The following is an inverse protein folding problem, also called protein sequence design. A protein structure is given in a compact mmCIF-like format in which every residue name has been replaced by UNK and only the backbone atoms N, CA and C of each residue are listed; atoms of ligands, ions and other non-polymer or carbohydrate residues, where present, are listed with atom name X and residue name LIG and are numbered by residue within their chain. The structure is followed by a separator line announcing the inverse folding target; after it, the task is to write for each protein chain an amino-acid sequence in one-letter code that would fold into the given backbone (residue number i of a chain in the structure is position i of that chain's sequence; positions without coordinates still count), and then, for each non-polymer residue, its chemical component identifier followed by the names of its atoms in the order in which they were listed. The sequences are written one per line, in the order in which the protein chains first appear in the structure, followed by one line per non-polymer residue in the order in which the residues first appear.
data_IF_384120373630
#
_entry.id   IF_384120373630
#
_cell.length_a   1.000
_cell.length_b   1.000
_cell.length_c   1.000
_cell.angle_alpha   90.00
_cell.angle_beta   90.00
_cell.angle_gamma   90.00
#
_symmetry.space_group_name_H-M   'P 1'
#
loop_
_entity.id
_entity.type
_entity.pdbx_description
1 polymer ?
#
# COMPACT_ATOMS: atom_id res chain seq x y z
N UNK A 1 -11.58 -1.95 47.76
CA UNK A 1 -11.04 -2.26 46.74
C UNK A 1 -11.88 -1.99 45.79
N UNK A 2 -13.08 -2.61 45.81
CA UNK A 2 -14.58 -2.91 44.33
C UNK A 2 -14.55 -1.77 43.38
N UNK A 3 -14.79 -0.19 44.54
CA UNK A 3 -15.10 0.71 43.70
C UNK A 3 -14.31 1.74 42.63
N UNK A 4 -13.20 1.44 43.20
CA UNK A 4 -11.80 1.78 42.77
C UNK A 4 -11.50 0.64 41.20
N UNK A 5 -11.59 -0.34 41.02
CA UNK A 5 -11.23 -1.66 40.39
C UNK A 5 -11.94 -0.57 38.87
N UNK A 6 -13.81 -0.89 39.54
CA UNK A 6 -14.48 -0.57 38.25
C UNK A 6 -14.40 0.94 37.99
N UNK A 7 -13.85 2.04 38.59
CA UNK A 7 -13.26 3.20 38.09
C UNK A 7 -11.94 3.18 36.60
N UNK A 8 -11.02 2.26 37.18
CA UNK A 8 -10.04 1.96 36.46
C UNK A 8 -10.75 1.42 35.14
N UNK A 9 -11.61 -0.05 34.98
CA UNK A 9 -12.49 -0.75 34.09
C UNK A 9 -13.16 0.19 33.27
N UNK A 10 -14.27 1.25 33.62
CA UNK A 10 -14.44 2.43 32.86
C UNK A 10 -13.71 3.00 31.82
N UNK A 11 -13.32 3.67 32.63
CA UNK A 11 -11.90 4.78 32.27
C UNK A 11 -11.20 4.18 30.84
N UNK A 12 -10.80 3.36 31.13
CA UNK A 12 -9.82 2.02 30.04
C UNK A 12 -10.98 1.55 28.96
N UNK A 13 -11.99 0.83 29.21
CA UNK A 13 -13.24 0.45 28.07
C UNK A 13 -13.16 1.75 27.47
N UNK A 14 -13.56 2.96 27.78
CA UNK A 14 -13.72 4.19 26.82
C UNK A 14 -12.69 4.09 26.19
N UNK A 15 -11.19 4.64 26.69
CA UNK A 15 -10.29 4.85 25.89
C UNK A 15 -9.87 3.75 25.22
N UNK A 16 -10.09 2.16 25.07
CA UNK A 16 -10.20 0.89 24.29
C UNK A 16 -11.34 1.04 22.91
N UNK A 17 -12.59 1.99 23.16
CA UNK A 17 -13.46 2.12 22.40
C UNK A 17 -13.28 3.42 21.42
N UNK A 18 -12.93 4.69 22.37
CA UNK A 18 -12.43 5.46 21.06
C UNK A 18 -11.14 5.45 20.50
N UNK A 19 -10.11 4.98 20.80
CA UNK A 19 -8.96 4.87 20.18
C UNK A 19 -9.49 4.22 18.84
N UNK A 20 -9.99 2.95 19.15
CA UNK A 20 -10.49 2.03 18.01
C UNK A 20 -11.68 2.92 16.79
N UNK A 21 -12.15 4.01 17.64
CA UNK A 21 -13.14 4.72 17.01
C UNK A 21 -12.39 5.44 15.70
N UNK A 22 -11.27 6.13 16.03
CA UNK A 22 -10.21 7.17 15.60
C UNK A 22 -9.84 6.31 14.00
N UNK A 23 -9.23 4.75 14.41
CA UNK A 23 -8.75 3.81 13.46
C UNK A 23 -9.51 3.78 12.67
N UNK A 24 -11.37 3.28 12.84
CA UNK A 24 -11.89 3.33 12.09
C UNK A 24 -11.90 3.74 10.99
N UNK A 25 -12.00 5.14 11.81
CA UNK A 25 -12.82 6.35 10.72
C UNK A 25 -11.77 6.65 10.02
N UNK A 26 -10.28 6.24 10.24
CA UNK A 26 -9.54 6.04 9.12
C UNK A 26 -9.14 5.71 8.21
N UNK A 27 -9.64 4.02 8.72
CA UNK A 27 -9.48 3.19 7.35
C UNK A 27 -10.46 3.43 6.41
N UNK A 28 -12.13 3.63 6.82
CA UNK A 28 -13.31 4.10 6.14
C UNK A 28 -12.76 5.67 5.36
N UNK A 29 -12.71 6.20 6.47
CA UNK A 29 -12.81 7.77 5.39
C UNK A 29 -11.60 8.61 4.92
N UNK A 30 -10.94 7.67 5.02
CA UNK A 30 -9.15 8.23 4.49
C UNK A 30 -8.85 7.37 3.57
N UNK A 31 -8.97 6.01 4.25
CA UNK A 31 -8.39 4.93 3.01
C UNK A 31 -9.29 3.73 2.01
N UNK A 32 -10.53 4.26 2.24
CA UNK A 32 -11.66 3.43 1.75
C UNK A 32 -11.44 2.26 1.93
N UNK A 33 -10.88 1.87 3.17
CA UNK A 33 -10.44 0.19 3.39
C UNK A 33 -11.32 -0.24 3.80
N UNK A 34 -11.60 -1.70 4.13
CA UNK A 34 -12.81 -2.67 4.80
C UNK A 34 -11.94 -3.20 5.79
N UNK A 35 -10.99 -2.91 5.95
CA UNK A 35 -10.96 -2.88 7.64
C UNK A 35 -11.54 -2.19 8.69
N UNK A 36 -12.54 -1.51 7.92
CA UNK A 36 -12.89 -0.70 8.83
C UNK A 36 -14.01 -1.49 9.24
N UNK A 37 -14.79 -2.23 8.66
CA UNK A 37 -15.68 -3.32 9.37
C UNK A 37 -14.87 -4.35 9.94
N UNK A 38 -14.01 -4.87 9.96
CA UNK A 38 -13.12 -5.55 11.00
C UNK A 38 -12.93 -4.77 12.31
N UNK A 39 -12.64 -3.32 12.23
CA UNK A 39 -12.51 -2.76 13.38
C UNK A 39 -14.09 -2.22 14.39
N UNK A 40 -15.09 -2.54 13.02
CA UNK A 40 -16.38 -2.00 13.92
C UNK A 40 -17.03 -3.67 14.33
N UNK A 41 -16.80 -4.65 13.95
CA UNK A 41 -16.84 -5.96 14.75
C UNK A 41 -16.19 -5.78 16.08
N UNK A 42 -14.79 -5.58 15.76
CA UNK A 42 -14.13 -5.61 17.38
C UNK A 42 -14.31 -5.05 18.33
N UNK A 43 -15.12 -3.64 17.99
CA UNK A 43 -15.85 -2.25 19.04
C UNK A 43 -17.12 -3.32 19.38
N UNK A 44 -17.76 -4.05 18.07
CA UNK A 44 -19.31 -4.84 18.95
C UNK A 44 -18.94 -5.98 20.18
N UNK A 45 -17.75 -6.37 19.70
CA UNK A 45 -17.07 -8.03 20.56
C UNK A 45 -16.66 -7.05 21.84
N UNK A 46 -16.25 -6.37 21.99
CA UNK A 46 -15.47 -5.41 23.56
C UNK A 46 -17.06 -5.26 24.09
N UNK A 47 -18.16 -4.63 23.13
CA UNK A 47 -19.30 -4.52 24.20
C UNK A 47 -20.00 -5.95 24.51
N UNK A 48 -20.16 -6.95 23.83
CA UNK A 48 -20.47 -8.17 24.19
C UNK A 48 -19.42 -9.01 25.16
N UNK A 49 -18.57 -8.57 25.29
CA UNK A 49 -17.90 -8.51 26.48
C UNK A 49 -17.83 -8.51 28.00
N UNK A 50 -19.04 -7.33 27.90
CA UNK A 50 -19.65 -6.47 29.07
C UNK A 50 -20.84 -7.13 29.30
N UNK A 51 -21.16 -7.63 30.62
CA UNK A 51 -22.47 -7.73 30.81
C UNK A 51 -23.25 -6.38 31.43
N UNK A 52 -24.70 -6.23 31.91
CA UNK A 52 -25.35 -5.19 32.51
C UNK A 52 -25.04 -5.10 33.77
N UNK A 53 -24.39 -5.79 34.60
CA UNK A 53 -23.84 -5.45 35.94
C UNK A 53 -22.50 -4.89 35.70
N UNK A 54 -21.61 -5.42 35.16
CA UNK A 54 -19.97 -4.46 35.17
C UNK A 54 -20.23 -3.60 34.39
N UNK A 55 -21.40 -3.60 33.69
CA UNK A 55 -21.75 -1.63 32.61
C UNK A 55 -22.09 -0.82 33.79
N UNK A 56 -22.95 -1.62 34.60
CA UNK A 56 -23.76 -0.44 36.04
C UNK A 56 -22.68 -0.75 36.88
N UNK A 57 -21.87 -0.97 37.44
CA UNK A 57 -20.86 -0.76 38.34
C UNK A 57 -19.43 0.04 37.67
N UNK A 58 -19.36 -0.46 36.67
CA UNK A 58 -18.15 0.66 36.15
C UNK A 58 -19.17 2.30 35.99
N UNK A 59 -20.57 2.05 35.62
CA UNK A 59 -21.09 3.57 35.68
C UNK A 59 -21.17 4.51 36.79
N UNK A 60 -21.45 3.35 38.04
CA UNK A 60 -21.78 3.78 39.18
C UNK A 60 -20.06 4.31 39.58
N UNK A 61 -19.41 3.93 39.63
CA UNK A 61 -17.81 4.59 39.29
C UNK A 61 -16.99 5.15 39.20
N UNK A 62 -17.58 5.91 38.11
CA UNK A 62 -16.91 7.03 37.30
C UNK A 62 -17.40 8.31 37.94
N UNK A 63 -15.95 8.94 38.10
CA UNK A 63 -15.67 10.66 38.41
C UNK A 63 -15.14 10.81 38.17
N UNK A 64 -15.68 12.20 37.11
CA UNK A 64 -14.67 13.31 36.26
C UNK A 64 -14.09 14.04 37.33
N UNK A 65 -15.48 14.95 37.80
CA UNK A 65 -14.82 16.28 38.38
C UNK A 65 -13.88 15.98 39.02
N UNK A 66 -13.36 15.00 40.17
CA UNK A 66 -12.62 14.74 40.84
C UNK A 66 -11.29 13.90 40.67
N UNK A 67 -11.17 13.83 39.17
CA UNK A 67 -9.94 13.13 38.08
C UNK A 67 -9.04 13.63 38.33
N UNK A 68 -7.52 13.28 38.84
CA UNK A 68 -6.67 14.24 38.80
C UNK A 68 -5.65 14.14 37.55
N UNK A 69 -6.14 13.45 36.39
CA UNK A 69 -5.92 13.31 34.92
C UNK A 69 -6.79 14.20 34.18
N UNK A 70 -8.19 14.92 34.91
CA UNK A 70 -8.77 15.80 34.06
C UNK A 70 -7.80 17.07 33.42
N UNK A 71 -6.87 17.34 34.26
CA UNK A 71 -5.88 18.66 33.70
C UNK A 71 -4.16 18.52 33.31
N UNK A 72 -4.47 17.09 32.94
CA UNK A 72 -3.04 16.60 32.30
C UNK A 72 -3.27 16.68 30.75
N UNK A 73 -2.93 17.69 30.21
CA UNK A 73 -2.07 18.07 28.73
C UNK A 73 -1.21 18.31 28.29
N UNK A 74 -0.38 17.40 27.73
CA UNK A 74 1.55 17.46 27.39
C UNK A 74 1.20 18.14 26.42
N UNK A 75 2.15 18.72 25.92
CA UNK A 75 2.69 19.51 25.01
C UNK A 75 2.90 18.55 23.71
N UNK A 76 2.75 16.83 24.07
CA UNK A 76 3.05 15.85 23.17
C UNK A 76 1.93 15.51 22.67
N UNK A 77 0.50 15.82 23.41
CA UNK A 77 -0.64 15.48 22.88
C UNK A 77 -0.98 16.82 21.68
N UNK A 78 -0.55 17.69 21.66
CA UNK A 78 -1.09 18.87 21.32
C UNK A 78 -1.21 19.06 19.29
N UNK A 79 -0.01 18.08 19.00
CA UNK A 79 -0.03 17.98 17.52
C UNK A 79 0.25 16.51 17.11
N UNK A 80 -0.52 16.02 16.27
CA UNK A 80 0.26 14.32 15.42
C UNK A 80 0.55 15.15 13.82
N UNK A 81 1.73 14.80 12.87
CA UNK A 81 2.27 15.46 12.35
C UNK A 81 1.30 15.00 10.80
N UNK A 82 1.33 13.54 10.69
CA UNK A 82 0.11 12.88 10.06
C UNK A 82 -0.70 11.62 10.22
N UNK A 83 -1.39 10.89 9.52
CA UNK A 83 -2.34 10.08 9.44
C UNK A 83 -1.34 8.61 10.39
N UNK A 84 -0.39 8.42 9.49
CA UNK A 84 0.15 7.31 9.94
C UNK A 84 0.67 7.18 11.95
N UNK A 85 0.99 8.57 12.24
CA UNK A 85 1.28 9.51 13.20
C UNK A 85 0.09 8.95 14.37
N UNK A 86 -0.91 9.71 13.49
CA UNK A 86 -2.79 9.43 14.36
C UNK A 86 -2.81 7.81 14.93
N UNK A 87 -2.78 7.28 14.08
CA UNK A 87 -3.25 6.04 14.17
C UNK A 87 -2.53 5.32 14.92
N UNK A 88 -1.40 5.24 14.64
CA UNK A 88 -0.49 4.58 15.76
C UNK A 88 -0.44 4.74 17.24
N UNK A 89 -0.53 6.20 17.45
CA UNK A 89 -0.98 6.85 18.75
C UNK A 89 -2.36 6.19 19.13
N UNK A 90 -3.36 5.86 18.45
CA UNK A 90 -4.57 5.59 18.90
C UNK A 90 -4.69 3.76 19.04
N UNK A 91 -3.96 3.05 18.18
CA UNK A 91 -3.86 1.81 18.42
C UNK A 91 -2.81 0.95 19.80
N UNK A 92 -1.88 2.25 20.31
CA UNK A 92 -0.73 1.99 21.30
C UNK A 92 -1.96 2.41 22.09
N UNK A 93 -3.23 3.32 22.51
CA UNK A 93 -3.20 3.46 23.45
C UNK A 93 -4.74 2.53 23.92
N UNK A 94 -5.49 1.77 23.12
CA UNK A 94 -5.71 0.89 22.90
C UNK A 94 -5.50 0.10 23.41
N UNK A 95 -4.54 -0.80 22.95
CA UNK A 95 -3.41 -1.47 23.48
C UNK A 95 -2.91 -1.60 24.75
N UNK A 96 -2.47 -0.66 25.32
CA UNK A 96 -2.56 -0.39 27.08
C UNK A 96 -3.91 -0.32 27.89
N UNK A 97 -4.84 0.15 27.08
CA UNK A 97 -6.20 0.16 28.06
C UNK A 97 -6.81 -1.64 27.87
N UNK A 98 -6.59 -2.08 26.57
CA UNK A 98 -6.57 -3.84 26.63
C UNK A 98 -5.85 -4.00 27.66
N UNK A 99 -4.48 -3.48 27.95
CA UNK A 99 -3.66 -4.82 29.24
C UNK A 99 -4.38 -4.32 30.61
N UNK A 100 -4.77 -2.96 30.87
CA UNK A 100 -5.48 -2.65 31.99
C UNK A 100 -6.65 -3.74 32.20
N UNK A 101 -7.30 -3.37 31.42
CA UNK A 101 -9.01 -4.38 31.54
C UNK A 101 -8.41 -5.73 31.68
N UNK A 102 -7.50 -6.36 31.38
CA UNK A 102 -7.43 -7.70 31.20
C UNK A 102 -7.22 -8.45 32.63
N UNK A 103 -5.91 -7.28 33.23
CA UNK A 103 -5.44 -7.47 34.73
C UNK A 103 -6.58 -7.00 35.58
N UNK A 104 -7.23 -5.94 36.04
CA UNK A 104 -8.15 -5.22 36.28
C UNK A 104 -9.37 -6.45 36.44
N UNK A 105 -9.67 -6.81 35.16
CA UNK A 105 -10.59 -8.08 35.34
C UNK A 105 -10.31 -9.69 36.26
N UNK A 106 -9.44 -9.56 36.36
CA UNK A 106 -9.06 -10.74 37.23
C UNK A 106 -8.96 -10.23 38.61
N UNK A 107 -9.10 -8.83 39.49
CA UNK A 107 -9.38 -8.52 40.62
C UNK A 107 -10.97 -8.78 40.74
N UNK A 108 -11.49 -9.09 39.81
CA UNK A 108 -13.20 -9.09 39.73
C UNK A 108 -13.19 -10.68 39.83
N UNK A 109 -12.48 -11.21 39.21
CA UNK A 109 -12.66 -12.93 38.99
C UNK A 109 -13.80 -13.08 37.94
N UNK A 110 -13.49 -11.87 37.25
CA UNK A 110 -14.35 -11.83 35.97
C UNK A 110 -13.69 -12.26 34.55
N UNK A 111 -13.66 -13.81 34.73
CA UNK A 111 -12.77 -14.80 33.90
C UNK A 111 -13.39 -14.51 32.23
N UNK A 112 -14.41 -14.61 32.07
CA UNK A 112 -14.84 -13.79 30.34
C UNK A 112 -14.65 -12.72 29.21
N UNK A 113 -14.54 -11.48 30.21
CA UNK A 113 -13.84 -10.02 30.13
C UNK A 113 -12.29 -10.26 30.17
N UNK A 114 -11.55 -10.70 30.84
CA UNK A 114 -10.56 -11.28 31.01
C UNK A 114 -9.91 -12.09 30.23
N UNK A 115 -10.38 -13.17 29.32
CA UNK A 115 -10.10 -14.23 28.16
C UNK A 115 -10.19 -13.29 27.12
N UNK A 116 -11.46 -12.73 26.91
CA UNK A 116 -11.83 -11.73 26.20
C UNK A 116 -10.81 -10.98 25.40
N UNK A 117 -10.73 -10.29 26.37
CA UNK A 117 -9.89 -8.89 26.05
C UNK A 117 -8.33 -9.62 25.81
N UNK A 118 -7.78 -10.71 26.62
CA UNK A 118 -6.66 -10.90 26.20
C UNK A 118 -6.84 -11.55 24.49
N UNK A 119 -7.72 -12.00 23.91
CA UNK A 119 -7.25 -12.29 22.62
C UNK A 119 -7.77 -10.99 21.96
N UNK A 120 -8.62 -10.38 22.28
CA UNK A 120 -8.48 -8.53 21.79
C UNK A 120 -7.15 -8.47 21.77
N UNK A 121 -6.55 -8.41 22.41
CA UNK A 121 -5.05 -7.52 22.57
C UNK A 121 -4.38 -8.28 21.11
N UNK A 122 -4.23 -9.46 20.95
CA UNK A 122 -3.46 -10.14 20.13
C UNK A 122 -3.97 -9.75 18.45
N UNK A 123 -5.36 -9.58 18.39
CA UNK A 123 -5.89 -9.08 17.61
C UNK A 123 -5.42 -7.23 16.88
N UNK A 124 -5.32 -6.54 18.18
CA UNK A 124 -5.04 -5.41 17.94
C UNK A 124 -3.30 -5.25 17.37
N UNK A 125 -2.70 -5.99 17.76
CA UNK A 125 -1.50 -5.71 17.32
C UNK A 125 -1.45 -6.42 15.86
N UNK A 126 -1.85 -6.90 15.15
CA UNK A 126 -2.36 -7.45 14.28
C UNK A 126 -2.50 -6.44 13.14
N UNK A 127 -3.73 -5.62 13.97
CA UNK A 127 -4.65 -4.77 13.07
C UNK A 127 -3.44 -3.69 12.87
N UNK A 128 -2.58 -3.15 13.69
CA UNK A 128 -1.83 -2.35 14.11
C UNK A 128 -0.24 -2.76 12.32
N UNK A 129 -0.39 -3.87 12.46
CA UNK A 129 0.64 -4.37 11.69
C UNK A 129 0.02 -4.21 10.23
N UNK A 130 -1.19 -4.60 10.09
CA UNK A 130 -1.81 -4.49 8.86
C UNK A 130 -2.17 -3.17 8.42
N UNK A 131 -3.08 -2.32 8.95
CA UNK A 131 -3.45 -1.15 8.75
C UNK A 131 -2.22 -0.13 8.51
N UNK A 132 -0.84 -0.71 9.13
CA UNK A 132 0.50 0.45 8.92
C UNK A 132 1.22 0.03 7.87
N UNK A 133 0.83 -1.33 7.46
CA UNK A 133 1.57 -1.55 6.26
C UNK A 133 0.82 -2.01 4.68
N UNK A 134 0.05 -1.16 5.02
CA UNK A 134 -1.37 -1.51 3.72
C UNK A 134 -0.91 -1.64 2.58
N UNK A 135 0.12 -0.16 1.98
CA UNK A 135 0.64 0.08 0.66
C UNK A 135 1.64 -1.25 0.50
N UNK A 136 2.58 -1.53 1.53
CA UNK A 136 3.79 -2.57 1.35
C UNK A 136 2.88 -3.55 1.26
N UNK A 137 1.80 -4.33 1.81
CA UNK A 137 0.91 -5.82 1.38
C UNK A 137 0.40 -5.80 0.09
N UNK A 138 -0.88 -4.37 -0.10
CA UNK A 138 -0.55 -4.39 -1.69
C UNK A 138 0.21 -4.68 -2.85
N UNK A 139 1.60 -3.66 -2.75
CA UNK A 139 2.45 -3.78 -3.48
C UNK A 139 3.05 -5.17 -3.86
N UNK A 140 3.21 -5.96 -1.86
CA UNK A 140 3.89 -7.26 -2.16
C UNK A 140 3.41 -8.40 -2.49
N UNK A 141 1.80 -8.01 -2.61
CA UNK A 141 0.61 -8.97 -3.52
C UNK A 141 0.96 -8.67 -4.98
N UNK A 142 1.16 -7.14 -5.24
CA UNK A 142 0.93 -6.94 -6.91
C UNK A 142 2.00 -7.85 -7.92
N UNK A 143 3.38 -7.68 -6.72
CA UNK A 143 4.44 -7.61 -7.43
C UNK A 143 4.87 -9.05 -6.96
N UNK A 144 4.32 -10.12 -6.29
CA UNK A 144 4.26 -11.62 -6.22
C UNK A 144 5.40 -11.72 -5.35
N UNK A 145 6.09 -11.28 -4.33
CA UNK A 145 6.71 -11.22 -3.54
C UNK A 145 6.66 -12.29 -2.60
N UNK A 146 5.37 -13.03 -2.49
CA UNK A 146 5.44 -14.22 -1.42
C UNK A 146 4.95 -15.14 -2.72
N UNK A 147 4.40 -14.78 -3.62
CA UNK A 147 3.50 -16.12 -5.05
C UNK A 147 4.24 -16.06 -6.18
N UNK A 148 4.84 -17.28 -6.39
CA UNK A 148 5.41 -17.96 -7.52
C UNK A 148 4.31 -17.96 -8.53
N UNK A 149 3.20 -17.62 -8.53
CA UNK A 149 2.30 -17.72 -9.36
C UNK A 149 1.69 -16.46 -10.24
N UNK A 150 2.37 -15.50 -9.75
CA UNK A 150 2.08 -14.24 -9.64
C UNK A 150 2.54 -13.33 -11.30
N UNK A 151 1.84 -12.99 -12.16
CA UNK A 151 1.96 -12.13 -13.10
C UNK A 151 3.39 -10.93 -12.81
N UNK A 152 4.74 -11.38 -13.64
CA UNK A 152 5.92 -10.65 -13.66
C UNK A 152 5.29 -9.32 -14.40
N UNK A 153 5.10 -9.45 -15.18
CA UNK A 153 5.11 -8.73 -16.43
C UNK A 153 4.57 -7.15 -16.23
N UNK A 154 5.11 -6.52 -16.24
CA UNK A 154 4.77 -5.65 -16.22
C UNK A 154 4.75 -4.68 -17.73
N UNK A 155 3.74 -3.92 -18.25
CA UNK A 155 3.43 -3.45 -19.34
C UNK A 155 3.28 -1.59 -19.05
N UNK A 156 4.57 -1.32 -19.81
CA UNK A 156 4.19 0.72 -19.48
C UNK A 156 3.65 0.85 -21.13
N UNK A 157 2.50 1.17 -21.26
CA UNK A 157 2.05 1.77 -22.22
C UNK A 157 2.45 3.25 -22.49
N UNK A 158 3.01 3.66 -23.78
CA UNK A 158 3.37 4.85 -24.07
C UNK A 158 3.11 4.81 -25.62
N UNK A 159 2.34 5.92 -26.33
CA UNK A 159 1.80 5.79 -26.89
C UNK A 159 2.73 6.60 -28.41
N UNK A 160 4.18 6.87 -27.86
CA UNK A 160 5.41 7.28 -28.28
C UNK A 160 5.96 5.81 -29.65
N UNK A 161 5.79 5.02 -28.88
CA UNK A 161 6.58 3.67 -28.90
C UNK A 161 5.24 2.91 -29.75
N UNK A 162 4.23 2.92 -29.68
CA UNK A 162 2.59 2.60 -29.88
C UNK A 162 2.64 2.35 -31.70
N UNK A 163 2.82 0.93 -32.30
CA UNK A 163 2.49 0.71 -33.77
C UNK A 163 1.16 0.22 -34.18
N UNK A 164 0.00 0.07 -33.20
CA UNK A 164 -1.24 -0.26 -33.60
C UNK A 164 -2.29 1.03 -34.28
N UNK A 165 -2.91 0.32 -34.50
CA UNK A 165 -4.25 1.06 -35.24
C UNK A 165 -5.37 1.43 -33.55
N UNK A 166 -5.68 0.48 -32.87
CA UNK A 166 -6.32 0.81 -31.73
C UNK A 166 -5.85 0.07 -30.44
N UNK A 167 -5.27 1.55 -30.13
CA UNK A 167 -4.82 1.21 -28.53
C UNK A 167 -5.69 0.45 -27.68
N UNK A 168 -6.84 1.15 -27.23
CA UNK A 168 -7.77 0.11 -26.46
C UNK A 168 -7.86 -1.42 -26.33
N UNK A 169 -7.83 -1.27 -27.64
CA UNK A 169 -8.44 -2.89 -28.60
C UNK A 169 -6.86 -3.92 -28.28
N UNK A 170 -5.83 -2.98 -28.39
CA UNK A 170 -4.48 -3.78 -28.28
C UNK A 170 -4.08 -4.17 -26.74
N UNK A 171 -4.51 -3.19 -25.50
CA UNK A 171 -4.62 -3.04 -24.04
C UNK A 171 -5.55 -4.28 -23.98
N UNK A 172 -6.71 -4.15 -23.87
CA UNK A 172 -7.74 -5.03 -23.87
C UNK A 172 -7.21 -6.25 -24.25
N UNK A 173 -6.56 -7.15 -25.33
CA UNK A 173 -5.96 -7.87 -25.99
C UNK A 173 -4.70 -8.44 -25.05
N UNK A 174 -3.61 -7.09 -24.35
CA UNK A 174 -2.62 -7.60 -23.70
C UNK A 174 -3.29 -7.80 -22.08
N UNK A 175 -4.33 -7.59 -21.68
CA UNK A 175 -4.46 -7.85 -19.92
C UNK A 175 -5.29 -8.87 -20.56
N UNK A 176 -6.09 -9.43 -21.49
CA UNK A 176 -6.41 -10.94 -21.89
C UNK A 176 -5.42 -11.91 -21.60
N UNK A 177 -4.29 -11.61 -22.26
CA UNK A 177 -2.85 -12.56 -22.64
C UNK A 177 -1.63 -12.23 -21.07
N UNK A 178 -2.80 -11.66 -19.86
CA UNK A 178 -1.84 -11.85 -19.22
C UNK A 178 -1.10 -10.91 -18.15
N UNK A 179 -0.94 -9.69 -18.45
CA UNK A 179 -0.25 -8.76 -17.89
C UNK A 179 -0.27 -8.08 -16.94
N UNK A 180 0.33 -8.27 -15.97
CA UNK A 180 0.26 -8.47 -14.13
C UNK A 180 0.00 -7.31 -13.81
N UNK A 181 0.74 -6.17 -14.31
CA UNK A 181 0.59 -4.86 -14.26
C UNK A 181 0.75 -3.90 -15.50
N UNK A 182 0.22 -2.78 -15.41
CA UNK A 182 -0.43 -2.34 -16.89
C UNK A 182 -0.26 -0.24 -16.30
N UNK A 183 0.68 0.43 -17.14
CA UNK A 183 1.23 1.74 -16.38
C UNK A 183 0.73 2.45 -17.96
N UNK A 184 -0.04 3.36 -17.83
CA UNK A 184 -0.30 4.66 -18.34
C UNK A 184 0.73 5.89 -18.45
N UNK A 185 1.53 5.70 -19.59
CA UNK A 185 2.71 6.93 -19.72
C UNK A 185 2.69 7.66 -21.35
N UNK A 186 2.13 8.96 -20.74
CA UNK A 186 1.91 9.91 -22.09
C UNK A 186 2.89 11.23 -21.91
N UNK A 187 4.00 11.32 -22.27
CA UNK A 187 4.65 12.36 -22.77
C UNK A 187 4.61 13.87 -23.77
N UNK A 188 3.43 13.50 -24.53
CA UNK A 188 2.78 14.38 -25.37
C UNK A 188 1.36 14.72 -25.62
N UNK A 189 1.01 15.23 -26.13
CA UNK A 189 -0.73 15.49 -25.69
C UNK A 189 -1.01 16.58 -25.19
N UNK A 190 -2.41 16.72 -24.69
CA UNK A 190 -2.66 17.82 -24.10
C UNK A 190 -3.39 16.97 -22.53
N UNK A 191 -3.58 17.60 -21.06
CA UNK A 191 -4.62 16.89 -20.50
C UNK A 191 -5.62 16.05 -20.41
N UNK A 192 -6.53 16.78 -21.14
CA UNK A 192 -7.78 16.04 -21.44
C UNK A 192 -7.92 14.62 -21.82
N UNK A 193 -6.81 14.58 -23.43
CA UNK A 193 -6.38 13.66 -23.85
C UNK A 193 -5.84 12.30 -22.83
N UNK A 194 -4.58 12.77 -22.07
CA UNK A 194 -4.26 11.76 -21.30
C UNK A 194 -5.24 11.35 -20.25
N UNK A 195 -5.97 12.19 -19.30
CA UNK A 195 -7.50 11.82 -18.46
C UNK A 195 -8.03 10.61 -18.99
N UNK A 196 -8.99 11.28 -20.76
CA UNK A 196 -9.59 10.32 -21.39
C UNK A 196 -8.56 8.89 -21.42
N UNK A 197 -7.83 8.64 -21.91
CA UNK A 197 -7.20 7.21 -22.14
C UNK A 197 -6.52 6.90 -20.30
N UNK A 198 -6.46 7.40 -19.78
CA UNK A 198 -6.13 6.72 -18.65
C UNK A 198 -7.93 6.17 -17.74
N UNK A 199 -9.16 6.73 -17.79
CA UNK A 199 -10.22 6.28 -17.43
C UNK A 199 -10.72 5.00 -18.47
N UNK A 200 -10.61 5.27 -19.62
CA UNK A 200 -10.65 4.18 -20.60
C UNK A 200 -10.02 2.75 -20.08
N UNK A 201 -8.21 3.07 -20.12
CA UNK A 201 -7.34 2.02 -19.43
C UNK A 201 -8.05 1.63 -18.26
N UNK A 202 -7.98 2.58 -17.18
CA UNK A 202 -8.92 2.13 -15.94
C UNK A 202 -9.93 1.00 -15.93
N UNK A 203 -10.47 1.34 -16.73
CA UNK A 203 -11.93 0.68 -16.74
C UNK A 203 -11.80 -0.89 -17.68
N UNK A 204 -10.48 -0.99 -18.61
CA UNK A 204 -10.40 -2.38 -18.59
C UNK A 204 -9.43 -2.94 -17.66
N UNK A 205 -8.60 -2.33 -17.18
CA UNK A 205 -7.74 -2.74 -15.99
C UNK A 205 -8.73 -3.76 -14.71
N UNK A 206 -9.75 -3.22 -14.65
CA UNK A 206 -10.64 -3.27 -13.37
C UNK A 206 -11.56 -4.83 -14.11
N UNK A 207 -11.93 -4.94 -15.44
CA UNK A 207 -12.27 -5.87 -16.01
C UNK A 207 -11.49 -7.06 -16.12
N UNK A 208 -10.12 -6.95 -16.44
CA UNK A 208 -9.08 -8.21 -16.10
C UNK A 208 -8.73 -8.03 -14.97
N UNK A 209 -9.00 -7.21 -13.32
CA UNK A 209 -8.11 -7.24 -11.94
C UNK A 209 -6.75 -6.57 -12.09
N UNK A 210 -6.30 -6.25 -13.16
CA UNK A 210 -4.83 -6.00 -13.18
C UNK A 210 -4.80 -4.77 -12.36
N UNK A 211 -3.68 -4.33 -11.65
CA UNK A 211 -3.50 -3.17 -10.66
C UNK A 211 -3.07 -1.98 -12.30
N UNK A 212 -3.72 -1.04 -11.55
CA UNK A 212 -3.40 0.25 -13.08
C UNK A 212 -2.76 1.28 -12.62
N UNK A 213 -1.35 1.65 -13.31
CA UNK A 213 -0.51 2.47 -12.97
C UNK A 213 -0.59 3.64 -13.57
N UNK A 214 -0.41 5.16 -12.82
CA UNK A 214 -0.45 6.42 -13.52
C UNK A 214 0.85 6.98 -13.55
N UNK A 215 1.35 7.05 -14.70
CA UNK A 215 2.96 7.94 -14.47
C UNK A 215 2.74 9.47 -14.09
N UNK A 216 3.90 9.75 -13.63
CA UNK A 216 4.13 11.59 -13.00
C UNK A 216 2.71 12.30 -12.59
N UNK A 217 1.53 11.90 -13.39
CA UNK A 217 0.36 13.03 -12.71
C UNK A 217 -0.55 12.35 -11.31
N UNK A 218 0.13 12.66 -10.36
CA UNK A 218 -0.93 12.56 -8.94
C UNK A 218 -2.07 12.78 -9.12
N UNK A 219 -2.48 13.82 -9.83
CA UNK A 219 -3.77 15.01 -9.96
C UNK A 219 -4.58 13.65 -10.74
N UNK A 220 -4.45 13.17 -11.88
CA UNK A 220 -4.81 12.71 -13.31
C UNK A 220 -4.94 11.07 -12.06
N UNK A 221 -3.81 10.57 -11.29
CA UNK A 221 -4.14 9.07 -10.83
C UNK A 221 -4.84 9.02 -9.82
N UNK A 222 -5.20 10.35 -9.07
CA UNK A 222 -6.70 10.48 -7.99
C UNK A 222 -7.88 10.62 -8.97
N UNK A 223 -7.99 11.70 -9.83
CA UNK A 223 -8.87 11.35 -10.60
C UNK A 223 -9.30 10.41 -10.97
N UNK A 224 -8.61 9.36 -11.50
CA UNK A 224 -8.90 8.03 -12.61
C UNK A 224 -9.05 7.25 -11.55
N UNK A 225 -9.21 7.16 -9.81
CA UNK A 225 -8.46 6.09 -8.72
C UNK A 225 -7.71 4.94 -9.11
N UNK A 226 -6.66 5.85 -10.12
CA UNK A 226 -5.33 4.51 -10.04
C UNK A 226 -5.07 3.74 -8.95
N UNK A 227 -4.01 2.43 -9.16
CA UNK A 227 -4.00 1.42 -8.09
C UNK A 227 -2.84 2.12 -7.29
N UNK A 228 -1.86 3.05 -8.34
CA UNK A 228 -0.81 3.12 -7.98
C UNK A 228 -0.04 4.63 -8.58
N UNK A 229 0.35 5.22 -8.46
CA UNK A 229 1.84 6.41 -9.31
C UNK A 229 2.55 5.93 -9.19
N UNK A 230 3.39 6.28 -9.84
CA UNK A 230 4.59 5.94 -10.72
C UNK A 230 5.82 7.31 -10.70
N UNK A 231 6.17 7.74 -10.23
CA UNK A 231 7.43 9.03 -10.65
C UNK A 231 8.76 8.91 -11.38
N UNK A 232 9.31 9.62 -11.94
CA UNK A 232 10.37 9.69 -12.30
C UNK A 232 11.14 10.83 -11.57
N UNK A 233 12.78 10.91 -12.16
CA UNK A 233 13.28 11.70 -11.18
C UNK A 233 13.29 13.14 -10.95
N UNK A 234 12.92 14.02 -12.02
CA UNK A 234 12.42 14.91 -12.07
C UNK A 234 11.18 15.26 -12.16
N UNK A 235 10.22 14.52 -11.64
CA UNK A 235 9.08 14.66 -11.13
C UNK A 235 8.88 15.24 -10.01
N UNK A 236 7.54 15.56 -9.45
CA UNK A 236 7.39 16.10 -8.02
C UNK A 236 8.12 15.02 -7.09
N UNK A 237 8.37 15.50 -5.85
CA UNK A 237 9.25 14.65 -4.79
C UNK A 237 7.70 13.57 -4.01
N UNK A 238 8.10 12.67 -4.07
CA UNK A 238 7.26 11.58 -2.85
C UNK A 238 6.40 12.29 -1.94
N UNK A 239 7.15 12.90 -1.09
CA UNK A 239 6.37 13.64 -0.11
C UNK A 239 5.48 14.48 -0.38
N UNK A 240 5.54 15.40 -1.35
CA UNK A 240 4.34 16.13 -2.01
C UNK A 240 3.69 15.51 -3.12
N UNK A 241 4.00 14.64 -3.43
CA UNK A 241 2.94 13.75 -4.29
C UNK A 241 1.97 12.71 -3.38
N UNK A 242 2.28 12.30 -2.26
CA UNK A 242 1.78 12.12 -1.10
C UNK A 242 0.41 12.99 -0.34
N UNK A 243 0.71 13.99 -0.71
CA UNK A 243 -0.01 14.80 -0.16
C UNK A 243 -1.37 15.23 -0.73
N UNK A 244 -1.46 14.95 -2.08
CA UNK A 244 -2.17 15.02 -3.51
C UNK A 244 -3.33 13.09 -3.40
N UNK A 245 -2.33 12.23 -3.31
CA UNK A 245 -2.83 10.85 -3.56
C UNK A 245 -3.34 10.34 -2.44
N UNK A 246 -2.98 10.87 -0.99
CA UNK A 246 -3.50 10.24 0.32
C UNK A 246 -2.00 9.31 0.63
N UNK A 247 -2.31 8.54 2.08
CA UNK A 247 -1.58 8.03 2.25
C UNK A 247 -1.74 6.06 1.38
N UNK A 248 -2.51 6.08 1.13
CA UNK A 248 -3.36 4.98 0.79
C UNK A 248 -2.54 4.22 -0.85
N UNK A 249 -2.75 5.04 -1.59
CA UNK A 249 -1.76 4.77 -2.88
C UNK A 249 -0.52 4.89 -3.14
N UNK A 250 0.02 3.58 -3.16
CA UNK A 250 1.71 3.10 -3.46
C UNK A 250 2.13 3.97 -4.69
N UNK A 251 3.63 4.71 -4.19
CA UNK A 251 4.30 5.33 -4.99
C UNK A 251 5.36 4.73 -5.14
N UNK A 252 5.58 4.50 -6.85
CA UNK A 252 6.98 3.90 -7.39
C UNK A 252 7.59 5.24 -7.39
N UNK A 253 8.84 5.04 -7.56
CA UNK A 253 9.92 5.65 -8.12
C UNK A 253 11.09 4.91 -9.03
N UNK A 254 11.26 5.78 -10.24
CA UNK A 254 12.16 5.21 -11.31
C UNK A 254 13.73 5.39 -11.00
N UNK A 255 14.66 4.85 -10.96
CA UNK A 255 16.21 4.98 -10.23
C UNK A 255 17.15 4.48 -11.53
N UNK A 256 18.45 4.99 -11.23
CA UNK A 256 19.42 4.68 -12.36
C UNK A 256 20.91 4.37 -11.78
N UNK A 257 20.53 4.70 -10.50
CA UNK A 257 21.57 3.99 -9.82
C UNK A 257 21.68 3.53 -8.26
N UNK A 258 22.11 2.56 -7.64
CA UNK A 258 22.14 2.70 -6.14
C UNK A 258 22.01 4.18 -5.57
N UNK A 259 22.71 5.28 -5.37
CA UNK A 259 22.51 6.47 -4.50
C UNK A 259 20.81 6.13 -4.69
N UNK A 260 20.55 6.49 -6.19
CA UNK A 260 18.95 6.84 -6.24
C UNK A 260 18.11 6.08 -5.75
N UNK A 261 18.88 4.53 -5.97
CA UNK A 261 17.50 3.56 -5.02
C UNK A 261 17.58 3.97 -3.37
N UNK A 262 18.86 4.16 -3.15
CA UNK A 262 18.75 4.31 -1.35
C UNK A 262 17.89 5.53 -0.69
N UNK A 263 18.45 6.69 -1.94
CA UNK A 263 17.30 8.17 -1.77
C UNK A 263 15.93 7.90 -2.02
N UNK A 264 15.41 7.59 -2.73
CA UNK A 264 14.11 6.67 -2.93
C UNK A 264 13.64 5.82 -1.92
N UNK A 265 14.44 5.03 -1.55
CA UNK A 265 13.86 4.65 -0.03
C UNK A 265 13.37 5.17 1.12
N UNK A 266 14.67 5.96 1.54
CA UNK A 266 14.44 7.58 2.77
C UNK A 266 12.77 8.38 2.20
N UNK A 267 12.71 8.57 0.82
CA UNK A 267 12.05 9.53 0.63
C UNK A 267 10.57 8.81 0.89
N UNK A 268 9.99 7.50 1.10
CA UNK A 268 9.05 6.62 1.55
C UNK A 268 8.38 6.60 -0.18
N UNK A 269 9.47 6.16 -0.83
CA UNK A 269 8.79 4.79 -1.99
C UNK A 269 8.56 3.69 -1.86
N UNK A 270 7.42 3.00 -2.12
CA UNK A 270 6.65 1.88 -2.04
C UNK A 270 7.45 0.94 -3.11
N UNK A 271 7.59 1.16 -4.06
CA UNK A 271 8.46 0.01 -4.84
C UNK A 271 9.04 0.84 -6.04
N UNK A 272 10.27 0.23 -6.40
CA UNK A 272 11.62 0.66 -7.62
C UNK A 272 11.50 0.28 -8.50
N UNK A 273 11.66 1.25 -9.92
CA UNK A 273 11.94 0.91 -11.34
C UNK A 273 13.34 1.49 -11.34
N UNK A 274 13.92 -0.17 -11.66
CA UNK A 274 15.56 -0.14 -11.75
C UNK A 274 16.01 -0.26 -13.16
N UNK A 275 16.52 0.42 -14.00
CA UNK A 275 17.26 0.61 -15.14
C UNK A 275 18.25 1.79 -15.90
N UNK A 276 18.25 1.87 -16.73
CA UNK A 276 17.72 1.17 -17.81
C UNK A 276 18.83 -0.01 -17.58
N UNK A 277 18.21 -1.52 -17.88
CA UNK A 277 19.17 -2.41 -17.61
C UNK A 277 20.03 -3.19 -18.96
N UNK A 278 19.54 -2.57 -20.02
CA UNK A 278 20.38 -2.66 -21.21
C UNK A 278 20.19 -1.27 -21.90
N UNK A 279 20.73 -0.95 -23.34
CA UNK A 279 20.84 0.41 -23.21
C UNK A 279 19.08 0.41 -24.44
N UNK A 280 18.59 1.64 -24.33
CA UNK A 280 17.22 1.50 -24.42
C UNK A 280 17.12 3.35 -25.34
N UNK A 281 16.51 3.57 -26.30
CA UNK A 281 16.34 4.78 -27.06
C UNK A 281 14.83 4.97 -26.35
N UNK A 282 14.33 4.18 -25.09
CA UNK A 282 12.74 5.31 -24.82
C UNK A 282 12.97 6.27 -24.03
N UNK A 283 13.80 7.00 -23.87
CA UNK A 283 14.66 8.53 -22.96
C UNK A 283 14.64 9.25 -23.95
N UNK A 284 14.26 10.56 -24.45
CA UNK A 284 15.10 11.88 -24.72
C UNK A 284 16.36 11.72 -24.96
N UNK A 285 17.14 11.49 -23.49
CA UNK A 285 18.49 11.61 -22.89
C UNK A 285 18.46 10.13 -22.04
N UNK A 286 19.23 9.07 -22.57
CA UNK A 286 19.06 7.66 -21.88
C UNK A 286 20.06 7.70 -20.65
N UNK A 287 19.49 7.41 -19.23
CA UNK A 287 20.94 6.82 -18.46
C UNK A 287 21.56 5.74 -18.76
N UNK A 288 23.09 5.91 -18.40
CA UNK A 288 24.60 4.43 -18.74
C UNK A 288 23.26 3.47 -18.58
N UNK A 289 23.66 1.85 -19.27
CA UNK A 289 22.85 1.21 -18.47
C UNK A 289 23.76 0.12 -17.58
N UNK A 290 22.62 0.35 -16.65
CA UNK A 290 23.20 0.07 -15.20
C UNK A 290 23.91 -2.07 -15.11
N UNK A 291 23.02 -2.46 -16.07
CA UNK A 291 23.68 -4.17 -16.63
C UNK A 291 22.77 -4.89 -15.29
N UNK A 292 23.08 -6.25 -15.47
CA UNK A 292 23.05 -7.52 -14.58
C UNK A 292 23.58 -7.41 -13.08
N UNK A 293 24.91 -6.63 -12.92
CA UNK A 293 25.76 -6.92 -11.98
C UNK A 293 25.43 -5.27 -11.03
N UNK A 294 24.91 -4.20 -11.59
CA UNK A 294 24.59 -3.35 -10.82
C UNK A 294 22.97 -4.04 -10.16
N UNK A 295 21.90 -4.42 -11.31
CA UNK A 295 20.60 -4.89 -10.73
C UNK A 295 21.03 -5.80 -9.50
N UNK A 296 22.01 -6.48 -9.22
CA UNK A 296 22.00 -7.87 -8.73
C UNK A 296 22.62 -7.12 -7.40
N UNK A 297 23.91 -6.81 -7.39
CA UNK A 297 23.85 -5.33 -6.22
C UNK A 297 22.65 -4.31 -5.41
N UNK A 298 21.95 -3.92 -6.16
CA UNK A 298 21.62 -3.33 -5.95
C UNK A 298 19.78 -3.72 -5.27
N UNK A 299 19.79 -4.84 -5.76
CA UNK A 299 18.85 -6.07 -4.81
C UNK A 299 19.23 -6.55 -3.59
N UNK A 300 20.85 -6.49 -3.27
CA UNK A 300 21.52 -6.48 -1.92
C UNK A 300 21.33 -5.66 -0.91
N UNK A 301 20.87 -4.10 -1.20
CA UNK A 301 20.84 -3.22 -0.71
C UNK A 301 19.42 -2.86 -0.05
N UNK A 302 18.45 -2.99 -0.81
CA UNK A 302 17.23 -2.69 -0.20
C UNK A 302 16.23 -3.47 -0.21
N UNK A 303 15.29 -3.76 0.82
CA UNK A 303 14.29 -4.28 0.68
C UNK A 303 12.94 -4.14 0.21
N UNK A 304 12.27 -2.89 -0.90
CA UNK A 304 11.48 -2.51 -1.64
C UNK A 304 11.38 -3.76 -2.81
N UNK A 305 9.98 -4.09 -3.15
CA UNK A 305 10.22 -4.08 -4.37
C UNK A 305 10.88 -3.75 -6.14
N UNK A 306 11.15 -4.29 -6.72
CA UNK A 306 12.28 -3.74 -7.60
C UNK A 306 11.53 -4.60 -9.10
N UNK A 307 11.29 -3.15 -9.70
CA UNK A 307 10.71 -3.61 -11.16
C UNK A 307 12.45 -3.68 -11.67
N UNK A 308 12.96 -4.43 -12.92
CA UNK A 308 13.88 -4.41 -13.67
C UNK A 308 13.04 -3.77 -15.20
N UNK A 309 13.82 -2.56 -15.64
CA UNK A 309 13.00 -2.00 -17.00
C UNK A 309 14.13 -1.35 -17.54
N UNK A 310 14.12 -1.80 -18.92
CA UNK A 310 14.48 -0.50 -19.97
C UNK A 310 15.64 -1.78 -21.07
N UNK A 311 15.31 -1.98 -22.03
CA UNK A 311 15.84 -2.74 -23.21
C UNK A 311 15.58 -4.25 -23.03
N UNK A 312 14.10 -4.45 -22.47
CA UNK A 312 13.85 -5.70 -22.23
C UNK A 312 13.28 -6.67 -23.31
N UNK A 313 13.60 -7.59 -23.55
CA UNK A 313 12.62 -8.18 -24.42
C UNK A 313 12.41 -9.53 -24.13
N UNK A 314 12.21 -10.20 -25.25
CA UNK A 314 12.00 -11.94 -25.31
C UNK A 314 13.66 -12.65 -25.24
N UNK A 315 14.99 -12.15 -25.84
CA UNK A 315 16.39 -12.49 -25.57
C UNK A 315 17.13 -12.49 -24.47
N UNK A 316 16.12 -11.60 -23.39
CA UNK A 316 16.76 -11.07 -21.74
C UNK A 316 16.08 -11.50 -20.77
N UNK A 317 15.26 -11.49 -21.06
CA UNK A 317 13.96 -10.85 -19.70
C UNK A 317 14.75 -12.24 -18.60
N UNK A 318 14.35 -13.67 -19.68
CA UNK A 318 14.52 -14.92 -18.46
C UNK A 318 15.57 -14.79 -17.92
N UNK A 319 17.00 -14.21 -18.19
CA UNK A 319 18.45 -13.80 -17.15
C UNK A 319 18.26 -12.43 -16.43
N UNK A 320 17.32 -11.61 -16.87
CA UNK A 320 17.15 -10.42 -15.60
C UNK A 320 15.97 -11.02 -14.54
N UNK A 321 15.00 -12.22 -15.14
CA UNK A 321 14.21 -12.71 -14.30
C UNK A 321 14.88 -13.71 -13.34
N UNK A 322 15.84 -14.67 -13.85
CA UNK A 322 17.25 -15.17 -12.54
C UNK A 322 17.49 -14.52 -12.16
N UNK A 323 17.62 -13.12 -11.85
CA UNK A 323 18.23 -12.51 -10.49
C UNK A 323 17.73 -12.60 -9.24
N UNK A 324 16.40 -12.94 -9.96
CA UNK A 324 15.23 -13.19 -8.83
C UNK A 324 14.47 -11.05 -8.38
N UNK A 325 14.53 -10.51 -9.59
CA UNK A 325 13.71 -9.63 -9.06
C UNK A 325 12.44 -9.66 -9.22
N UNK A 326 10.64 -9.18 -8.25
CA UNK A 326 9.73 -9.71 -8.48
C UNK A 326 9.25 -9.70 -9.80
N UNK A 327 9.38 -7.96 -10.48
CA UNK A 327 8.66 -7.96 -11.62
C UNK A 327 9.63 -7.74 -13.28
N UNK A 328 9.26 -7.92 -14.21
CA UNK A 328 10.01 -6.97 -15.25
C UNK A 328 9.27 -6.07 -16.02
N UNK A 329 9.55 -4.75 -16.48
CA UNK A 329 8.77 -3.93 -16.80
C UNK A 329 9.15 -4.15 -18.62
N UNK A 330 8.45 -3.48 -19.43
CA UNK A 330 8.49 -3.62 -21.03
C UNK A 330 7.63 -2.36 -21.29
N UNK A 331 8.13 -1.75 -22.39
CA UNK A 331 7.50 -0.90 -23.49
C UNK A 331 7.64 -1.61 -24.48
N UNK A 332 8.32 -1.25 -25.68
CA UNK A 332 8.66 -1.68 -27.21
C UNK A 332 8.46 -3.28 -27.62
N UNK A 333 8.75 -3.95 -26.45
CA UNK A 333 8.62 -5.21 -26.65
C UNK A 333 6.94 -5.68 -27.40
N UNK A 334 6.56 -5.18 -26.63
CA UNK A 334 4.93 -5.17 -26.50
C UNK A 334 4.42 -4.63 -27.92
N UNK A 335 4.25 -3.26 -27.50
CA UNK A 335 4.06 -2.05 -27.96
C UNK A 335 4.42 -2.12 -29.70
N UNK A 336 5.54 -2.64 -29.74
CA UNK A 336 5.79 -2.60 -31.24
C UNK A 336 5.64 -4.20 -31.57
N UNK A 337 4.96 -4.88 -31.36
CA UNK A 337 4.75 -6.28 -31.93
C UNK A 337 3.85 -6.39 -32.65
N UNK A 338 3.67 -7.33 -33.74
CA UNK A 338 2.78 -7.23 -35.37
C UNK A 338 1.63 -8.12 -34.32
N UNK A 339 1.89 -8.85 -33.57
CA UNK A 339 0.66 -9.11 -32.66
C UNK A 339 1.11 -8.98 -30.93
N UNK A 340 0.62 -8.26 -30.34
CA UNK A 340 0.87 -7.31 -28.81
C UNK A 340 0.37 -9.01 -28.15
N UNK A 341 -0.68 -9.58 -28.14
CA UNK A 341 -1.54 -10.73 -27.13
C UNK A 341 0.10 -11.41 -27.38
N UNK A 342 0.09 -12.24 -28.80
CA UNK A 342 1.18 -13.21 -28.34
C UNK A 342 2.49 -12.80 -28.05
N UNK A 343 2.52 -11.49 -28.30
CA UNK A 343 4.06 -11.45 -27.58
C UNK A 343 4.03 -11.47 -26.05
N UNK A 344 2.75 -11.35 -25.47
CA UNK A 344 2.51 -11.08 -24.19
C UNK A 344 2.72 -12.28 -23.25
N UNK A 345 2.09 -13.17 -24.03
CA UNK A 345 2.05 -14.39 -24.03
C UNK A 345 3.23 -15.12 -23.43
N UNK A 346 4.16 -15.41 -24.92
CA UNK A 346 5.69 -15.37 -24.75
C UNK A 346 6.80 -14.93 -23.65
N UNK A 347 6.35 -13.38 -23.79
CA UNK A 347 7.43 -12.99 -22.47
C UNK A 347 6.62 -13.59 -20.56
N UNK A 348 5.24 -14.16 -21.05
CA UNK A 348 5.00 -14.39 -19.84
C UNK A 348 5.42 -16.00 -19.53
N UNK A 349 5.63 -16.42 -20.54
CA UNK A 349 6.24 -17.98 -20.58
C UNK A 349 7.92 -17.81 -20.46
N UNK A 350 8.83 -16.78 -20.57
CA UNK A 350 9.78 -16.88 -19.89
C UNK A 350 9.90 -16.44 -18.97
N UNK A 351 8.88 -15.80 -18.21
CA UNK A 351 9.19 -15.55 -16.35
C UNK A 351 9.04 -16.28 -15.93
N UNK A 352 8.14 -17.60 -16.05
CA UNK A 352 7.44 -18.55 -15.21
C UNK A 352 9.18 -19.52 -14.82
N UNK A 353 9.58 -19.48 -13.78
CA UNK A 353 10.17 -20.28 -13.03
C UNK A 353 10.07 -21.28 -13.33
N UNK A 354 10.58 -22.58 -13.90
CA UNK A 354 10.66 -23.92 -13.63
C UNK A 354 10.16 -24.76 -12.01
#
# INVERSE_FOLDING_TARGET
MGKRVYRVLDVNLNRLREGLRVVEDYCRLVCDDDQALRIKDLRHDIRSLLDDKLSADCLAARQVETDIGRQTFTVTEASRENWPALVQANLKRAQEAARVIEECAKLITHSKLSRGIKALRFTLYELEKSILNQRSIRIHKWFGMNDKESQRLYLVVDEEFYSGSDLLADVRAVLKAGVGLLQWRQKSGSDSYFFEQALAIRALCREFHTPFVVNDRPDIALLVEADILHLGQDDLPIAIARRLVGPAMPIGRSTHSLAQALAAVAEGADYLGFGPIHKTPSKRKPDPAVGLAGLKEMLTQVSLPVVAIGGLDETNIAAVAAIGVPAVAVIRAILQAEDPAAKTATLNSLLQTK
#
